data_IF_628698433781
#
_entry.id   IF_628698433781
#
_cell.length_a   1.000
_cell.length_b   1.000
_cell.length_c   1.000
_cell.angle_alpha   90.00
_cell.angle_beta   90.00
_cell.angle_gamma   90.00
#
_symmetry.space_group_name_H-M   'P 1'
#
loop_
_entity.id
_entity.type
_entity.pdbx_description
1 polymer ?
#
# COMPACT_ATOMS: atom_id res chain seq x y z
N UNK A 1 -17.44 -11.75 29.99
CA UNK A 1 -18.11 -12.01 28.90
C UNK A 1 -17.88 -10.17 27.66
N UNK A 2 -17.81 -10.87 26.79
CA UNK A 2 -17.44 -9.51 25.86
C UNK A 2 -19.40 -9.26 26.21
N UNK A 3 -19.34 -7.77 25.83
CA UNK A 3 -20.37 -7.10 26.42
C UNK A 3 -20.21 -6.20 25.15
N UNK A 4 -19.31 -6.08 24.37
CA UNK A 4 -18.68 -5.56 22.93
C UNK A 4 -17.91 -6.25 22.25
N UNK A 5 -17.56 -6.33 20.91
CA UNK A 5 -16.13 -6.54 20.36
C UNK A 5 -14.88 -5.69 20.39
N UNK A 6 -13.77 -6.15 20.33
CA UNK A 6 -12.93 -5.02 20.06
C UNK A 6 -13.06 -4.24 19.01
N UNK A 7 -13.00 -2.81 18.82
CA UNK A 7 -13.45 -2.12 17.90
C UNK A 7 -12.36 -0.81 17.96
N UNK A 8 -11.15 -1.08 17.12
CA UNK A 8 -10.66 0.18 16.84
C UNK A 8 -11.49 1.23 15.69
N UNK A 9 -11.72 2.04 17.09
CA UNK A 9 -12.07 3.32 16.17
C UNK A 9 -11.03 4.55 16.29
N UNK A 10 -11.33 5.28 15.05
CA UNK A 10 -11.75 5.06 13.92
C UNK A 10 -11.18 4.64 12.80
N UNK A 11 -12.30 3.83 12.26
CA UNK A 11 -12.39 3.35 10.78
C UNK A 11 -10.68 3.29 9.59
N UNK A 12 -10.43 2.66 8.92
CA UNK A 12 -9.89 2.88 7.25
C UNK A 12 -9.10 3.89 7.23
N UNK A 13 -7.62 3.98 7.02
CA UNK A 13 -6.77 5.00 7.06
C UNK A 13 -6.90 5.24 8.39
N UNK A 14 -6.27 4.83 9.60
CA UNK A 14 -5.95 5.17 10.88
C UNK A 14 -4.71 5.06 11.33
N UNK A 15 -3.90 4.49 10.28
CA UNK A 15 -2.18 3.85 10.51
C UNK A 15 -2.21 3.19 11.47
N UNK A 16 -0.91 2.04 11.68
CA UNK A 16 -0.74 1.32 12.76
C UNK A 16 -0.54 1.70 13.63
N UNK A 17 -1.34 0.70 14.18
CA UNK A 17 -2.21 1.08 16.14
C UNK A 17 -2.09 -0.60 16.52
N UNK A 18 -2.23 -0.70 18.03
CA UNK A 18 -2.07 -2.08 18.47
C UNK A 18 -3.37 -1.93 19.49
N UNK A 19 -4.42 -2.84 20.03
CA UNK A 19 -5.53 -2.88 20.73
C UNK A 19 -5.31 -4.06 21.45
N UNK A 20 -5.14 -4.36 22.60
CA UNK A 20 -5.32 -5.06 23.66
C UNK A 20 -5.96 -5.63 24.61
N UNK A 21 -6.76 -6.41 24.27
CA UNK A 21 -7.72 -7.41 25.26
C UNK A 21 -7.05 -8.34 26.43
N UNK A 22 -7.48 -8.45 27.40
CA UNK A 22 -7.18 -9.41 28.54
C UNK A 22 -8.67 -9.68 29.18
N UNK A 23 -8.27 -11.35 28.99
CA UNK A 23 -9.56 -12.14 29.53
C UNK A 23 -8.92 -12.84 30.78
N UNK A 24 -9.76 -12.43 31.97
CA UNK A 24 -9.36 -13.50 33.03
C UNK A 24 -10.05 -14.64 33.15
N UNK A 25 -9.42 -16.15 33.25
CA UNK A 25 -9.87 -17.08 32.99
C UNK A 25 -9.94 -18.24 34.55
N UNK A 26 -10.78 -19.00 34.67
CA UNK A 26 -10.21 -19.73 36.02
C UNK A 26 -10.40 -21.57 35.55
N UNK A 27 -9.62 -21.76 35.81
CA UNK A 27 -8.98 -23.46 35.40
C UNK A 27 -9.64 -24.18 37.01
N UNK A 28 -10.53 -25.25 37.04
CA UNK A 28 -11.14 -26.26 37.98
C UNK A 28 -10.67 -27.81 37.56
N UNK A 29 -9.64 -28.06 38.16
CA UNK A 29 -9.49 -29.75 38.24
C UNK A 29 -10.77 -30.55 38.60
N UNK A 30 -10.41 -31.46 38.38
CA UNK A 30 -11.76 -32.85 38.65
C UNK A 30 -11.48 -32.82 40.42
N UNK A 31 -10.69 -32.77 41.13
CA UNK A 31 -10.63 -32.22 42.31
C UNK A 31 -11.00 -31.23 43.19
N UNK A 32 -11.43 -30.04 42.01
CA UNK A 32 -12.02 -29.16 42.80
C UNK A 32 -11.05 -27.87 42.70
N UNK A 33 -9.89 -27.54 42.65
CA UNK A 33 -9.14 -26.83 42.38
C UNK A 33 -8.67 -26.26 41.95
N UNK A 34 -8.68 -24.84 42.29
CA UNK A 34 -9.05 -23.66 41.39
C UNK A 34 -8.16 -22.80 41.33
N UNK A 35 -7.37 -22.56 40.01
CA UNK A 35 -6.06 -21.44 39.83
C UNK A 35 -7.10 -20.36 38.54
N UNK A 36 -6.84 -19.27 39.13
CA UNK A 36 -6.95 -18.19 38.16
C UNK A 36 -5.76 -17.24 37.47
N UNK A 37 -6.17 -17.00 35.84
CA UNK A 37 -5.07 -16.16 35.00
C UNK A 37 -5.59 -15.53 34.28
N UNK A 38 -4.59 -15.16 33.08
CA UNK A 38 -4.91 -14.41 32.40
C UNK A 38 -4.63 -15.03 30.47
N UNK A 39 -5.51 -14.62 29.75
CA UNK A 39 -5.43 -14.52 27.97
C UNK A 39 -5.35 -13.22 28.04
N UNK A 40 -3.91 -13.05 27.21
CA UNK A 40 -3.88 -11.67 26.48
C UNK A 40 -3.93 -11.80 25.18
N UNK A 41 -5.05 -10.71 24.27
CA UNK A 41 -4.91 -10.83 23.43
C UNK A 41 -4.17 -9.51 22.79
N UNK A 42 -3.50 -9.53 21.04
CA UNK A 42 -3.08 -8.11 20.35
C UNK A 42 -3.34 -8.11 19.31
N UNK A 43 -4.33 -7.12 19.16
CA UNK A 43 -4.94 -7.11 17.45
C UNK A 43 -3.88 -5.89 16.64
N UNK A 44 -2.97 -5.97 16.37
CA UNK A 44 -1.66 -5.63 15.68
C UNK A 44 -2.45 -4.95 13.82
N UNK A 45 -2.75 -3.63 13.58
CA UNK A 45 -2.86 -2.91 12.62
C UNK A 45 -1.62 -2.45 11.99
N UNK A 46 -1.81 -2.60 10.87
CA UNK A 46 -0.35 -2.09 10.01
C UNK A 46 -0.73 -1.33 8.97
N UNK A 47 0.21 -0.41 8.26
CA UNK A 47 0.40 -0.11 7.40
C UNK A 47 0.78 -0.96 5.82
N UNK A 48 0.59 -0.32 4.63
CA UNK A 48 1.01 -1.22 3.27
C UNK A 48 2.50 -0.24 3.20
N UNK A 49 3.52 -0.71 2.51
CA UNK A 49 4.71 -0.01 2.54
C UNK A 49 5.03 -0.34 0.77
N UNK A 50 5.22 1.15 0.50
CA UNK A 50 5.26 1.12 -0.59
C UNK A 50 6.53 1.71 -1.18
N UNK A 51 7.75 1.01 -2.02
CA UNK A 51 9.02 1.21 -2.24
C UNK A 51 9.66 1.76 -3.23
N UNK A 52 10.34 2.24 -3.62
CA UNK A 52 10.34 3.18 -4.87
C UNK A 52 10.81 2.46 -5.99
N UNK A 53 9.96 2.32 -7.21
CA UNK A 53 10.58 1.72 -8.11
C UNK A 53 11.69 2.67 -9.02
N UNK A 54 12.69 2.20 -10.30
CA UNK A 54 13.26 2.38 -10.92
C UNK A 54 13.02 1.80 -12.42
N UNK A 55 12.87 1.89 -13.50
CA UNK A 55 12.93 1.86 -14.92
C UNK A 55 13.89 2.22 -15.72
N UNK A 56 14.49 1.92 -16.82
CA UNK A 56 15.30 2.51 -17.88
C UNK A 56 14.33 2.02 -19.46
N UNK A 57 14.75 2.81 -20.04
CA UNK A 57 13.94 2.37 -21.72
C UNK A 57 14.80 3.45 -22.46
N UNK A 58 14.98 3.02 -23.91
CA UNK A 58 15.64 4.08 -24.61
C UNK A 58 14.60 4.72 -25.38
N UNK A 59 14.86 5.52 -26.01
CA UNK A 59 14.20 7.00 -26.72
C UNK A 59 13.40 6.31 -27.33
N UNK A 60 11.93 6.62 -27.84
CA UNK A 60 11.25 5.82 -28.57
C UNK A 60 10.60 4.47 -28.27
N UNK A 61 11.62 3.98 -26.95
CA UNK A 61 10.86 2.83 -26.52
C UNK A 61 10.06 2.23 -25.55
N UNK A 62 9.09 1.51 -25.05
CA UNK A 62 8.42 1.21 -23.99
C UNK A 62 9.16 0.36 -23.41
N UNK A 63 8.74 0.19 -21.82
CA UNK A 63 9.01 -0.44 -20.84
C UNK A 63 8.06 -0.90 -19.92
N UNK A 64 7.75 -1.93 -19.78
CA UNK A 64 6.47 -2.45 -18.77
C UNK A 64 7.25 -3.28 -17.31
N UNK A 65 6.51 -3.34 -16.19
CA UNK A 65 6.86 -3.46 -15.04
C UNK A 65 5.48 -3.72 -14.36
N UNK A 66 5.82 -4.42 -12.81
CA UNK A 66 4.69 -4.52 -11.85
C UNK A 66 5.07 -3.57 -10.88
N UNK A 67 4.69 -2.26 -10.35
CA UNK A 67 4.91 -1.61 -9.32
C UNK A 67 4.76 -2.16 -7.85
N UNK A 68 3.76 -3.29 -7.98
CA UNK A 68 3.68 -4.21 -6.62
C UNK A 68 4.91 -4.95 -6.08
N UNK A 69 5.58 -5.51 -7.19
CA UNK A 69 6.96 -6.40 -6.93
C UNK A 69 7.87 -5.89 -5.81
N UNK A 70 7.69 -4.71 -5.34
CA UNK A 70 8.99 -4.39 -4.17
C UNK A 70 8.04 -4.41 -3.18
N UNK A 71 6.86 -4.24 -3.14
CA UNK A 71 5.81 -3.42 -2.15
C UNK A 71 5.40 -4.83 -1.13
N UNK A 72 4.76 -4.19 -0.10
CA UNK A 72 4.33 -4.84 1.00
C UNK A 72 2.97 -4.58 1.08
N UNK A 73 2.00 -5.48 1.30
CA UNK A 73 0.74 -4.79 1.19
C UNK A 73 0.16 -4.77 2.44
N UNK A 74 0.18 -4.99 3.49
CA UNK A 74 -0.25 -5.07 4.90
C UNK A 74 -0.41 -6.63 5.40
N UNK A 75 -1.12 -6.78 6.29
CA UNK A 75 -1.61 -7.51 7.36
C UNK A 75 -3.09 -7.69 6.39
N UNK A 76 -3.87 -6.85 6.03
CA UNK A 76 -5.14 -6.57 5.73
C UNK A 76 -5.32 -6.99 3.69
N UNK A 77 -3.99 -7.03 3.81
CA UNK A 77 -3.77 -7.17 1.96
C UNK A 77 -4.06 -6.17 1.17
N UNK A 78 -4.02 -6.01 -0.37
CA UNK A 78 -4.68 -5.09 -1.07
C UNK A 78 -6.47 -4.37 -0.88
N UNK A 79 -6.41 -3.20 -1.09
CA UNK A 79 -7.91 -2.86 -1.45
C UNK A 79 -8.16 -3.71 -2.70
N UNK A 80 -9.67 -3.47 -2.02
CA UNK A 80 -10.57 -4.40 -2.86
C UNK A 80 -10.78 -3.79 -4.49
N UNK A 81 -9.99 -4.74 -5.51
CA UNK A 81 -10.05 -4.32 -7.09
C UNK A 81 -8.51 -3.81 -7.29
N UNK A 82 -7.69 -3.92 -6.35
CA UNK A 82 -6.07 -3.99 -6.79
C UNK A 82 -5.35 -2.98 -5.57
N UNK A 83 -4.49 -3.16 -5.34
CA UNK A 83 -3.59 -2.26 -4.33
C UNK A 83 -3.20 -1.00 -4.66
N UNK A 84 -3.52 -0.67 -5.93
CA UNK A 84 -3.03 0.75 -6.27
C UNK A 84 -4.20 2.10 -6.24
N UNK A 85 -4.40 2.91 -6.18
CA UNK A 85 -5.72 3.56 -5.94
C UNK A 85 -5.38 4.78 -6.63
N UNK A 86 -4.11 5.13 -7.08
CA UNK A 86 -4.08 6.43 -8.15
C UNK A 86 -2.54 6.92 -8.15
N UNK A 87 -2.49 7.30 -9.84
CA UNK A 87 -1.14 7.47 -10.04
C UNK A 87 -1.38 9.46 -10.63
N UNK A 88 0.01 10.28 -10.35
CA UNK A 88 -0.03 11.87 -10.76
C UNK A 88 1.39 11.82 -11.20
N UNK A 89 2.27 12.52 -12.07
CA UNK A 89 3.23 12.60 -12.67
C UNK A 89 3.77 14.03 -11.16
N UNK A 90 5.23 13.88 -11.64
CA UNK A 90 5.80 14.44 -10.33
C UNK A 90 6.71 13.59 -9.11
N UNK A 91 7.09 14.07 -8.34
CA UNK A 91 7.46 13.39 -7.18
C UNK A 91 7.06 13.91 -5.67
N UNK A 92 6.44 14.08 -5.54
CA UNK A 92 5.72 14.77 -4.19
C UNK A 92 4.98 13.51 -3.97
N UNK A 93 5.22 13.06 -2.82
CA UNK A 93 4.87 11.76 -1.67
C UNK A 93 4.32 12.71 -0.72
N UNK A 94 3.86 13.87 -0.33
CA UNK A 94 3.56 13.99 1.26
C UNK A 94 1.89 14.54 0.93
N UNK A 95 1.34 13.88 -0.26
CA UNK A 95 -0.51 13.59 -0.46
C UNK A 95 -0.67 12.85 -1.72
N UNK A 96 -1.26 11.42 -0.64
CA UNK A 96 -1.97 10.16 -1.15
C UNK A 96 -2.61 10.43 -2.30
N UNK A 97 -2.76 9.93 -4.05
CA UNK A 97 -2.85 10.74 -5.59
C UNK A 97 -4.28 8.78 -5.27
N UNK A 98 -5.04 9.81 -5.66
CA UNK A 98 -6.16 9.06 -6.05
C UNK A 98 -7.09 9.29 -7.62
N UNK A 99 -7.13 8.00 -8.31
CA UNK A 99 -7.48 7.97 -9.39
C UNK A 99 -6.06 8.67 -10.85
N UNK A 100 -6.25 8.28 -11.42
CA UNK A 100 -5.06 8.36 -13.35
C UNK A 100 -5.57 7.52 -13.68
N UNK A 101 -5.99 6.15 -12.86
CA UNK A 101 -5.43 4.82 -13.42
C UNK A 101 -6.26 4.31 -15.07
N UNK A 102 -5.20 3.80 -15.30
CA UNK A 102 -5.56 3.29 -17.22
C UNK A 102 -5.58 4.53 -17.73
N UNK A 103 -5.03 5.59 -17.48
CA UNK A 103 -5.06 6.59 -18.36
C UNK A 103 -3.61 6.95 -18.52
N UNK A 104 -3.62 7.96 -19.72
CA UNK A 104 -1.72 8.46 -20.57
C UNK A 104 -1.69 9.45 -19.21
N UNK A 105 -0.98 9.15 -18.11
CA UNK A 105 -0.25 10.38 -17.43
C UNK A 105 1.16 10.93 -17.70
N UNK A 106 1.01 11.94 -18.71
CA UNK A 106 2.16 12.81 -18.98
C UNK A 106 3.44 13.46 -18.33
N UNK A 107 4.78 12.24 -18.62
CA UNK A 107 5.76 13.27 -18.26
C UNK A 107 5.97 14.62 -19.07
N UNK A 108 7.45 14.70 -18.73
CA UNK A 108 8.27 15.67 -19.92
C UNK A 108 9.05 14.57 -21.10
N UNK A 109 9.43 13.59 -20.60
CA UNK A 109 9.90 12.27 -22.10
C UNK A 109 8.79 11.43 -22.52
N UNK A 110 8.11 11.20 -21.81
CA UNK A 110 6.92 10.33 -22.15
C UNK A 110 5.85 10.07 -21.76
N UNK A 111 5.06 9.06 -21.41
CA UNK A 111 4.01 9.37 -20.64
C UNK A 111 3.72 7.73 -19.69
N UNK A 112 3.29 7.45 -18.69
CA UNK A 112 3.57 5.89 -17.63
C UNK A 112 1.43 5.92 -17.55
N UNK A 113 1.12 4.85 -17.90
CA UNK A 113 -0.34 4.02 -17.94
C UNK A 113 0.00 3.02 -16.80
N UNK A 114 -0.80 3.15 -15.62
CA UNK A 114 -0.86 2.46 -14.51
C UNK A 114 -2.64 1.73 -14.06
N UNK A 115 -2.49 0.67 -13.57
CA UNK A 115 -3.49 0.09 -13.63
C UNK A 115 -3.59 -0.39 -11.80
N UNK A 116 -4.80 -0.64 -11.07
CA UNK A 116 -4.69 -1.34 -10.03
C UNK A 116 -4.04 -1.70 -9.35
N UNK A 117 -3.99 -3.19 -10.23
CA UNK A 117 -3.03 -4.35 -9.98
C UNK A 117 -1.73 -3.88 -10.39
N UNK A 118 -1.36 -2.81 -10.31
CA UNK A 118 0.52 -2.39 -10.65
C UNK A 118 0.93 -2.38 -11.62
N UNK A 119 0.27 -2.62 -13.03
CA UNK A 119 0.84 -3.30 -14.11
C UNK A 119 1.13 -1.52 -14.81
N UNK A 120 2.18 -1.41 -15.08
CA UNK A 120 2.80 -0.38 -15.41
C UNK A 120 3.25 -0.36 -16.67
N UNK A 121 3.35 0.56 -17.78
CA UNK A 121 3.42 0.52 -18.86
C UNK A 121 3.90 2.22 -19.42
N UNK A 122 5.34 2.29 -19.67
CA UNK A 122 5.94 3.93 -20.02
C UNK A 122 6.00 4.19 -21.52
N UNK A 123 6.03 4.86 -21.94
CA UNK A 123 5.98 5.22 -23.07
C UNK A 123 7.40 6.18 -23.49
N UNK A 124 8.15 6.16 -23.50
CA UNK A 124 9.22 6.96 -24.02
C UNK A 124 9.00 7.81 -25.30
N UNK A 125 8.55 9.21 -25.39
CA UNK A 125 8.64 10.11 -27.04
C UNK A 125 10.20 9.92 -27.62
N UNK A 126 9.64 9.42 -28.75
CA UNK A 126 11.49 9.64 -29.99
C UNK A 126 11.70 11.49 -30.15
N UNK A 127 13.16 11.19 -29.88
CA UNK A 127 14.10 12.66 -30.00
C UNK A 127 13.21 13.57 -28.89
N UNK A 128 13.26 13.13 -27.88
CA UNK A 128 12.80 14.04 -26.81
C UNK A 128 14.12 14.54 -25.87
N UNK A 129 15.38 13.55 -26.07
CA UNK A 129 16.21 13.78 -25.04
C UNK A 129 17.58 14.43 -25.65
N UNK A 130 18.41 14.68 -25.29
CA UNK A 130 19.35 15.68 -25.82
C UNK A 130 20.79 15.13 -25.01
N UNK A 131 20.57 13.37 -24.58
CA UNK A 131 21.96 13.32 -23.56
C UNK A 131 21.19 12.04 -22.63
N UNK A 132 21.80 10.95 -22.47
CA UNK A 132 21.34 10.05 -21.28
C UNK A 132 21.38 10.82 -19.85
N UNK A 133 20.47 10.47 -18.60
CA UNK A 133 20.04 10.76 -17.72
C UNK A 133 18.54 11.66 -17.85
N UNK A 134 18.26 12.14 -18.85
CA UNK A 134 16.32 12.16 -18.25
C UNK A 134 15.92 11.44 -18.42
N UNK A 135 14.87 12.14 -16.74
CA UNK A 135 14.32 10.89 -16.17
C UNK A 135 12.61 11.72 -15.90
N UNK A 136 11.70 10.73 -16.17
CA UNK A 136 10.49 11.29 -15.89
C UNK A 136 10.25 10.68 -14.19
N UNK A 137 9.19 10.73 -13.76
CA UNK A 137 9.29 10.78 -12.14
C UNK A 137 7.79 10.72 -11.80
N UNK A 138 6.77 9.57 -11.51
CA UNK A 138 5.03 9.80 -11.23
C UNK A 138 4.96 9.46 -10.03
N UNK A 139 4.46 9.71 -9.24
CA UNK A 139 3.66 9.45 -8.16
C UNK A 139 3.04 8.63 -7.73
N UNK A 140 2.50 7.01 -7.19
CA UNK A 140 1.23 6.44 -6.87
C UNK A 140 1.49 6.27 -5.31
N UNK A 141 0.00 5.91 -5.06
CA UNK A 141 -0.69 5.40 -4.04
C UNK A 141 -0.52 4.41 -3.51
N UNK A 142 -0.27 3.46 -2.68
CA UNK A 142 -0.97 1.90 -2.16
C UNK A 142 -2.01 1.99 -1.72
N UNK A 143 -3.03 1.21 -1.34
CA UNK A 143 -4.09 1.04 -0.43
C UNK A 143 -4.37 -0.71 0.05
N UNK A 144 -4.45 -0.70 0.99
CA UNK A 144 -4.58 -1.80 1.75
C UNK A 144 -6.46 -2.14 2.07
N UNK A 145 -6.80 -3.31 2.67
CA UNK A 145 -8.19 -4.11 2.67
C UNK A 145 -8.63 -3.07 3.52
N UNK A 146 -8.48 -2.23 4.64
CA UNK A 146 -8.34 -1.63 5.75
C UNK A 146 -8.79 -0.23 5.50
N UNK A 147 -7.84 0.25 4.43
CA UNK A 147 -7.67 1.70 3.63
C UNK A 147 -6.31 2.52 3.95
N UNK A 148 -5.62 2.09 4.69
CA UNK A 148 -4.28 2.59 5.11
C UNK A 148 -3.42 2.50 3.87
N UNK A 149 -2.49 3.76 3.42
CA UNK A 149 -2.22 4.38 2.64
C UNK A 149 -0.64 4.25 2.51
N UNK A 150 0.38 3.85 1.37
CA UNK A 150 1.69 4.37 1.32
C UNK A 150 1.77 5.32 0.12
N UNK A 151 2.55 6.09 0.16
CA UNK A 151 3.10 6.79 -1.65
C UNK A 151 4.28 7.03 -1.37
N UNK A 152 4.79 6.88 -3.03
CA UNK A 152 5.83 6.46 -3.24
C UNK A 152 6.30 6.61 -4.93
N UNK A 153 7.53 6.62 -5.72
CA UNK A 153 7.52 7.30 -6.76
C UNK A 153 7.97 5.96 -7.74
N UNK A 154 7.42 5.97 -8.92
CA UNK A 154 8.54 5.51 -10.30
C UNK A 154 8.54 6.22 -11.37
#
# INVERSE_FOLDING_TARGET
TLTTPANTTPHANDGANTVTETFTYQATDSLGNVVTSTIVVNIVDDVPKANADTASVTEGGVVTGNVLANDVGGADGPAAGGGVVGVRAGSDTSTPVVGGLNSQINGTYGYLTLDAHGNAEYHSYPNSVNGPGATDTFTYTLRDGDGDQSTTTI
#
